data_IF_646323341367
#
_entry.id   IF_646323341367
#
_cell.length_a   1.000
_cell.length_b   1.000
_cell.length_c   1.000
_cell.angle_alpha   90.00
_cell.angle_beta   90.00
_cell.angle_gamma   90.00
#
_symmetry.space_group_name_H-M   'P 1'
#
loop_
_entity.id
_entity.type
_entity.pdbx_description
1 polymer ?
#
# COMPACT_ATOMS: atom_id res chain seq x y z
N UNK A 1 -10.06 15.83 23.88
CA UNK A 1 -9.73 15.72 22.97
C UNK A 1 -8.49 14.87 23.15
N UNK A 2 -8.33 13.74 21.63
CA UNK A 2 -7.38 13.01 22.04
C UNK A 2 -6.02 13.57 21.92
N UNK A 3 -5.40 13.21 23.16
CA UNK A 3 -4.14 13.50 23.17
C UNK A 3 -3.32 12.96 22.37
N UNK A 4 -2.62 13.97 21.43
CA UNK A 4 -1.29 13.36 20.53
C UNK A 4 -0.50 12.77 21.15
N UNK A 5 -0.26 11.49 20.61
CA UNK A 5 1.00 10.42 21.13
C UNK A 5 2.14 10.98 21.64
N UNK A 6 2.57 10.98 22.91
CA UNK A 6 4.00 11.55 22.80
C UNK A 6 5.00 10.80 21.91
N UNK A 7 6.24 12.26 21.70
CA UNK A 7 7.09 11.78 20.83
C UNK A 7 7.45 11.12 21.14
N UNK A 8 8.37 10.72 22.54
CA UNK A 8 8.67 9.29 23.18
C UNK A 8 8.01 7.91 22.24
N UNK A 9 6.93 7.70 21.88
CA UNK A 9 6.08 6.42 21.96
C UNK A 9 6.08 6.17 20.13
N UNK A 10 5.94 4.97 19.82
CA UNK A 10 5.64 4.83 18.31
C UNK A 10 4.64 5.10 18.22
N UNK A 11 3.84 5.41 17.47
CA UNK A 11 2.63 5.88 16.83
C UNK A 11 1.98 4.45 16.20
N UNK A 12 1.20 3.62 16.99
CA UNK A 12 0.36 2.87 16.00
C UNK A 12 -0.27 2.86 15.00
N UNK A 13 0.36 2.01 13.72
CA UNK A 13 0.28 1.36 12.63
C UNK A 13 -1.54 0.77 12.44
N UNK A 14 -2.46 1.65 12.39
CA UNK A 14 -4.39 1.22 12.69
C UNK A 14 -4.59 0.32 11.51
N UNK A 15 -3.64 0.73 10.27
CA UNK A 15 -4.42 0.00 9.17
C UNK A 15 -3.96 -1.42 9.55
N UNK A 16 -2.41 -1.89 9.34
CA UNK A 16 -1.98 -2.73 10.04
C UNK A 16 -2.70 -4.13 11.15
N UNK A 17 -3.27 -2.88 11.92
CA UNK A 17 -4.02 -3.89 12.91
C UNK A 17 -5.56 -4.33 12.21
N UNK A 18 -6.05 -3.32 11.61
CA UNK A 18 -7.06 -3.36 10.81
C UNK A 18 -7.28 -4.58 9.73
N UNK A 19 -5.66 -4.73 9.13
CA UNK A 19 -5.60 -5.88 8.32
C UNK A 19 -5.59 -7.66 8.81
N UNK A 20 -4.95 -7.35 10.11
CA UNK A 20 -4.60 -8.31 11.10
C UNK A 20 -6.21 -8.98 11.55
N UNK A 21 -7.33 -8.04 11.55
CA UNK A 21 -8.59 -8.14 12.14
C UNK A 21 -9.78 -8.44 10.98
N UNK A 22 -8.97 -8.81 9.64
CA UNK A 22 -10.42 -8.78 8.63
C UNK A 22 -11.10 -7.48 8.31
N UNK A 23 -10.73 -6.08 8.59
CA UNK A 23 -11.60 -5.14 8.41
C UNK A 23 -11.46 -4.85 7.48
N UNK A 24 -12.34 -4.23 6.34
CA UNK A 24 -12.87 -3.70 5.41
C UNK A 24 -12.26 -2.73 5.56
N UNK A 25 -11.19 -2.13 4.44
CA UNK A 25 -10.55 -0.77 4.37
C UNK A 25 -10.50 0.11 3.11
N UNK A 26 -11.25 0.84 2.89
CA UNK A 26 -11.75 1.73 1.56
C UNK A 26 -9.92 2.51 1.54
N UNK A 27 -9.24 2.71 0.48
CA UNK A 27 -8.34 3.63 -0.03
C UNK A 27 -8.20 4.32 -0.88
N UNK A 28 -7.05 5.20 -1.40
CA UNK A 28 -7.22 5.98 -2.75
C UNK A 28 -5.68 6.39 -3.24
N UNK A 29 -5.41 6.20 -4.17
CA UNK A 29 -3.85 6.20 -4.66
C UNK A 29 -3.47 7.45 -4.52
N UNK A 30 -2.32 8.15 -4.87
CA UNK A 30 -1.92 9.17 -4.97
C UNK A 30 -0.84 9.16 -5.86
N UNK A 31 -1.13 10.30 -7.18
CA UNK A 31 -0.46 10.03 -8.26
C UNK A 31 -0.03 11.16 -8.68
N UNK A 32 -0.54 12.69 -8.18
CA UNK A 32 -0.57 14.28 -8.82
C UNK A 32 0.73 14.70 -7.98
N UNK A 33 1.46 14.14 -7.38
CA UNK A 33 2.49 14.69 -6.68
C UNK A 33 2.97 15.79 -5.87
N UNK A 34 1.48 15.70 -5.74
CA UNK A 34 0.74 17.41 -4.96
C UNK A 34 0.67 17.08 -3.52
N UNK A 35 1.45 17.20 -2.79
CA UNK A 35 1.51 17.82 -1.12
C UNK A 35 -0.06 17.93 -0.76
N UNK A 36 -0.35 19.09 -1.00
CA UNK A 36 -1.93 19.68 -1.12
C UNK A 36 -2.62 18.67 -1.44
N UNK A 37 -2.88 17.82 -2.13
CA UNK A 37 -3.84 16.63 -2.59
C UNK A 37 -4.33 15.64 -1.97
N UNK A 38 -2.64 15.34 -1.52
CA UNK A 38 -2.27 14.33 0.02
C UNK A 38 -3.28 14.67 1.22
N UNK A 39 -3.10 16.25 1.08
CA UNK A 39 -3.92 16.70 2.47
C UNK A 39 -5.58 16.74 2.68
N UNK A 40 -5.72 17.03 1.10
CA UNK A 40 -7.45 17.06 1.03
C UNK A 40 -7.58 15.77 1.44
N UNK A 41 -6.98 15.02 0.33
CA UNK A 41 -7.75 13.35 0.41
C UNK A 41 -7.20 12.69 2.13
N UNK A 42 -6.60 13.14 2.82
CA UNK A 42 -6.16 12.33 4.32
C UNK A 42 -7.38 12.86 4.93
N UNK A 43 -8.06 14.20 4.70
CA UNK A 43 -9.07 14.49 5.67
C UNK A 43 -10.57 14.03 4.65
N UNK A 44 -10.64 13.16 3.98
CA UNK A 44 -11.50 12.41 3.41
C UNK A 44 -12.44 11.67 3.94
N UNK A 45 -12.10 10.62 5.10
CA UNK A 45 -11.68 9.98 6.00
C UNK A 45 -11.33 8.45 5.38
N UNK A 46 -10.55 8.14 4.58
CA UNK A 46 -10.07 7.12 3.89
C UNK A 46 -9.47 6.39 5.21
N UNK A 47 -8.98 5.00 5.31
CA UNK A 47 -8.57 4.26 6.07
C UNK A 47 -7.07 3.86 5.80
N UNK A 48 -6.54 4.55 4.42
CA UNK A 48 -5.45 4.26 4.10
C UNK A 48 -5.26 5.14 2.81
N UNK A 49 -4.22 5.26 2.55
CA UNK A 49 -3.40 6.11 1.14
C UNK A 49 -2.52 5.65 0.69
N UNK A 50 -2.37 5.38 -0.75
CA UNK A 50 -0.99 4.74 -1.50
C UNK A 50 -0.20 5.77 -2.04
N UNK A 51 0.90 5.85 -1.59
CA UNK A 51 1.79 7.45 -2.32
C UNK A 51 2.63 6.17 -3.32
N UNK A 52 2.62 6.37 -4.75
CA UNK A 52 2.65 6.27 -5.47
C UNK A 52 4.47 5.95 -6.16
N UNK A 53 5.39 5.84 -5.81
CA UNK A 53 6.80 6.02 -6.16
C UNK A 53 7.17 5.09 -8.08
N UNK A 54 6.38 4.03 -8.12
CA UNK A 54 6.46 3.42 -9.16
C UNK A 54 6.18 3.60 -10.36
N UNK A 55 4.64 4.68 -10.74
CA UNK A 55 4.66 5.29 -11.70
C UNK A 55 4.32 6.74 -11.68
N UNK A 56 4.78 7.12 -10.69
CA UNK A 56 5.34 8.72 -10.86
C UNK A 56 6.65 9.01 -11.14
N UNK A 57 6.81 9.91 -10.73
CA UNK A 57 8.16 10.96 -10.79
C UNK A 57 8.68 11.09 -8.99
N UNK A 58 7.91 10.65 -8.38
CA UNK A 58 8.08 10.76 -6.81
C UNK A 58 9.29 10.25 -6.39
N UNK A 59 9.96 11.21 -5.86
CA UNK A 59 11.35 11.24 -5.22
C UNK A 59 11.08 10.29 -3.57
N UNK A 60 12.09 10.04 -3.14
CA UNK A 60 12.40 9.20 -1.22
C UNK A 60 12.57 11.05 -0.08
N UNK A 61 12.86 12.22 -1.42
CA UNK A 61 13.35 13.43 -0.56
C UNK A 61 11.64 14.26 -0.68
N UNK A 62 10.51 13.67 -1.45
CA UNK A 62 9.12 14.51 -1.56
C UNK A 62 8.18 13.48 -0.44
N UNK A 63 8.47 11.98 -0.48
CA UNK A 63 7.70 11.49 0.69
C UNK A 63 7.37 12.15 1.94
N UNK A 64 8.79 12.08 2.81
CA UNK A 64 8.52 13.46 3.67
C UNK A 64 7.45 14.01 3.65
N UNK A 65 7.22 15.02 3.01
CA UNK A 65 6.18 16.28 2.78
C UNK A 65 4.53 15.53 2.57
N UNK A 66 4.66 14.57 1.71
CA UNK A 66 3.37 13.24 1.79
C UNK A 66 3.02 12.94 3.18
N UNK A 67 4.18 12.71 4.02
CA UNK A 67 3.78 12.23 5.35
C UNK A 67 3.47 13.12 6.29
N UNK A 68 3.64 14.14 5.94
CA UNK A 68 3.48 15.27 7.03
C UNK A 68 2.12 15.68 6.63
N UNK A 69 1.84 16.00 5.28
CA UNK A 69 0.21 16.36 4.70
C UNK A 69 -0.64 14.79 4.96
N UNK A 70 -0.39 13.90 5.17
CA UNK A 70 -1.29 12.33 5.42
C UNK A 70 -1.35 12.80 7.14
N UNK A 71 -0.79 13.48 7.87
CA UNK A 71 -0.67 13.40 9.40
C UNK A 71 -2.28 14.36 9.91
N UNK A 72 -2.92 15.04 9.03
CA UNK A 72 -4.20 16.00 8.98
C UNK A 72 -5.19 15.30 9.11
N UNK A 73 -5.05 13.82 8.50
CA UNK A 73 -6.52 13.05 8.82
C UNK A 73 -5.96 11.63 9.47
N UNK A 74 -7.07 10.03 9.11
CA UNK A 74 -6.82 8.74 10.32
C UNK A 74 -6.06 7.96 9.18
N UNK A 75 -5.96 8.36 7.80
CA UNK A 75 -5.37 7.79 6.72
C UNK A 75 -3.84 6.60 7.30
N UNK A 76 -3.37 5.91 7.22
CA UNK A 76 -2.13 5.54 6.88
C UNK A 76 -1.78 5.60 5.22
N UNK A 77 -0.44 6.18 5.59
CA UNK A 77 0.36 6.36 3.98
C UNK A 77 1.25 5.36 3.60
N UNK A 78 0.60 4.09 3.26
CA UNK A 78 1.13 3.50 2.17
C UNK A 78 2.14 3.38 1.05
N UNK A 79 3.38 3.55 1.27
CA UNK A 79 4.14 3.89 -0.32
C UNK A 79 4.33 2.73 -0.76
N UNK A 80 4.37 2.46 -1.96
CA UNK A 80 4.95 1.62 -3.05
C UNK A 80 6.35 2.03 -3.69
N UNK A 81 7.43 1.26 -3.64
CA UNK A 81 8.43 1.38 -4.04
C UNK A 81 8.32 1.20 -5.79
N UNK A 82 9.47 1.82 -6.67
CA UNK A 82 9.70 1.69 -7.92
C UNK A 82 10.24 0.21 -8.17
N UNK A 83 10.49 -0.58 -7.19
CA UNK A 83 11.26 -1.60 -7.62
C UNK A 83 11.35 -2.43 -5.77
N UNK A 84 11.75 -3.74 -5.42
CA UNK A 84 12.44 -4.79 -4.94
C UNK A 84 13.68 -4.54 -4.62
N UNK A 85 13.96 -3.39 -3.86
CA UNK A 85 15.61 -2.63 -3.71
C UNK A 85 15.47 -1.98 -2.55
N UNK A 86 16.32 -2.86 -1.50
CA UNK A 86 17.10 -2.18 -0.61
C UNK A 86 17.36 -0.53 -0.16
N UNK A 87 18.43 -0.31 -1.00
CA UNK A 87 18.54 0.87 -0.26
C UNK A 87 17.37 2.31 -0.56
N UNK A 88 16.40 1.69 -1.25
CA UNK A 88 15.04 2.68 -1.07
C UNK A 88 14.57 2.20 0.03
N UNK A 89 14.46 0.99 0.35
CA UNK A 89 13.37 0.33 1.39
C UNK A 89 14.13 0.84 2.86
N UNK A 90 15.52 1.00 3.04
CA UNK A 90 16.01 1.88 4.03
C UNK A 90 15.72 3.37 4.23
N UNK A 91 15.79 4.33 3.22
CA UNK A 91 15.83 5.33 2.76
C UNK A 91 14.27 5.63 3.42
N UNK A 92 13.35 5.10 2.87
CA UNK A 92 11.81 5.14 3.42
C UNK A 92 11.76 5.14 4.80
N UNK A 93 12.05 4.16 5.21
CA UNK A 93 11.54 3.62 6.81
C UNK A 93 12.51 4.43 7.71
N UNK A 94 13.52 5.16 7.30
CA UNK A 94 14.04 5.75 8.10
C UNK A 94 14.04 7.09 8.06
N UNK A 95 13.07 7.38 6.68
CA UNK A 95 12.04 8.68 6.72
C UNK A 95 10.69 8.64 7.57
N UNK A 96 10.33 7.53 8.07
CA UNK A 96 9.21 7.51 9.00
C UNK A 96 8.33 6.81 8.04
N UNK A 97 8.32 6.44 6.96
CA UNK A 97 7.84 5.27 6.62
C UNK A 97 7.17 4.04 7.47
N UNK A 98 6.02 3.31 7.11
CA UNK A 98 5.92 2.31 8.28
C UNK A 98 5.09 0.86 7.18
N UNK A 99 4.36 1.71 6.29
CA UNK A 99 3.64 0.61 5.36
C UNK A 99 4.14 1.03 3.72
N UNK A 100 4.54 -0.07 3.63
CA UNK A 100 5.08 -0.47 2.23
C UNK A 100 4.69 -1.83 1.48
N UNK A 101 4.37 -0.85 0.00
CA UNK A 101 4.10 -1.91 -0.87
C UNK A 101 4.93 -2.63 -1.69
N UNK A 102 5.36 -3.36 -2.16
CA UNK A 102 6.66 -4.13 -2.95
C UNK A 102 6.22 -4.61 -3.90
N UNK A 103 6.20 -3.72 -5.87
CA UNK A 103 5.29 -4.45 -6.88
C UNK A 103 6.41 -5.58 -7.37
N UNK A 104 5.62 -6.54 -8.44
CA UNK A 104 6.12 -7.07 -8.98
C UNK A 104 6.36 -8.43 -7.93
N UNK A 105 6.15 -8.80 -7.20
CA UNK A 105 6.69 -9.64 -6.32
C UNK A 105 6.37 -11.36 -7.24
N UNK A 106 7.08 -11.66 -7.64
CA UNK A 106 6.92 -13.43 -8.35
C UNK A 106 6.92 -14.75 -7.73
N UNK A 107 7.71 -14.58 -6.41
CA UNK A 107 8.06 -15.42 -5.53
C UNK A 107 8.39 -15.54 -4.37
N UNK A 108 8.16 -16.49 -2.98
CA UNK A 108 8.42 -16.45 -2.14
C UNK A 108 10.01 -15.69 -2.34
N UNK A 109 10.79 -16.17 -2.21
CA UNK A 109 12.31 -15.26 -2.80
C UNK A 109 12.07 -14.07 -2.71
N UNK A 110 11.64 -13.60 -3.59
CA UNK A 110 11.27 -12.11 -3.59
C UNK A 110 10.26 -11.10 -2.51
N UNK A 111 9.65 -12.25 -2.52
CA UNK A 111 9.38 -12.21 -0.80
C UNK A 111 9.91 -11.74 0.81
N UNK A 112 10.49 -12.80 0.59
CA UNK A 112 12.04 -13.11 1.85
C UNK A 112 12.29 -11.96 1.60
N UNK A 113 13.14 -11.47 0.57
CA UNK A 113 14.06 -10.30 0.06
C UNK A 113 13.52 -9.00 0.63
N UNK A 114 12.26 -8.72 0.17
CA UNK A 114 11.19 -7.22 0.60
C UNK A 114 11.12 -7.61 2.11
N UNK A 115 10.91 -8.85 2.70
CA UNK A 115 10.82 -8.90 4.38
C UNK A 115 12.30 -8.19 4.81
N UNK A 116 13.52 -8.76 4.53
CA UNK A 116 14.80 -8.34 5.01
C UNK A 116 15.40 -7.36 4.67
N UNK A 117 14.64 -6.66 3.97
CA UNK A 117 15.40 -5.14 3.30
C UNK A 117 14.39 -4.30 4.50
N UNK A 118 13.53 -4.77 5.08
CA UNK A 118 12.93 -3.99 6.48
C UNK A 118 13.28 -4.27 7.75
N UNK A 119 14.13 -5.54 7.70
CA UNK A 119 14.61 -5.97 9.36
C UNK A 119 15.84 -5.50 9.74
N UNK A 120 16.19 -5.33 10.54
CA UNK A 120 17.71 -5.28 11.58
C UNK A 120 18.45 -6.31 11.00
N UNK A 121 19.97 -6.77 10.93
CA UNK A 121 20.93 -7.97 11.43
C UNK A 121 20.08 -8.26 13.09
N UNK A 122 20.44 -9.54 13.15
CA UNK A 122 20.27 -10.54 12.34
C UNK A 122 19.28 -11.09 11.97
N UNK A 123 18.10 -10.22 12.11
CA UNK A 123 17.05 -10.84 10.82
C UNK A 123 16.25 -10.01 9.55
N UNK A 124 17.12 -9.40 8.94
CA UNK A 124 17.25 -8.94 7.68
C UNK A 124 18.96 -7.63 7.48
N UNK A 125 18.64 -7.05 6.49
CA UNK A 125 19.75 -6.43 5.63
C UNK A 125 19.62 -4.62 5.80
N UNK A 126 18.47 -4.33 6.92
CA UNK A 126 18.39 -3.04 6.80
C UNK A 126 19.75 -1.86 7.58
N UNK A 127 20.48 -1.37 7.01
CA UNK A 127 21.54 -0.32 7.65
C UNK A 127 20.93 0.11 8.92
N UNK A 128 21.75 0.10 9.79
CA UNK A 128 21.49 1.07 11.15
C UNK A 128 21.55 2.40 11.61
N UNK A 129 20.70 3.43 11.69
CA UNK A 129 20.44 4.58 12.07
C UNK A 129 20.15 4.97 13.65
N UNK A 130 20.91 5.64 14.44
CA UNK A 130 20.33 5.88 16.06
C UNK A 130 19.60 6.94 15.31
N UNK A 131 19.61 8.13 14.69
CA UNK A 131 18.65 9.66 14.87
C UNK A 131 18.52 9.69 13.49
N UNK A 132 17.03 8.97 13.53
CA UNK A 132 16.63 9.36 12.28
C UNK A 132 14.61 9.61 12.24
N UNK A 133 14.37 10.13 11.26
CA UNK A 133 12.29 10.65 11.89
C UNK A 133 12.17 9.56 12.19
N UNK A 134 11.67 7.99 11.78
CA UNK A 134 11.39 6.79 12.14
C UNK A 134 11.06 6.81 13.90
N UNK A 135 12.58 6.77 14.51
CA UNK A 135 12.30 6.81 15.86
C UNK A 135 12.04 8.55 16.37
N UNK A 136 11.45 9.45 15.77
CA UNK A 136 11.35 10.37 16.56
C UNK A 136 12.27 11.06 16.76
N UNK A 137 13.57 11.48 15.84
CA UNK A 137 15.18 11.97 16.42
C UNK A 137 15.73 11.40 17.72
N UNK A 138 15.81 10.18 17.63
CA UNK A 138 16.49 9.48 18.99
C UNK A 138 15.23 9.58 20.21
N UNK A 139 14.00 9.89 20.46
CA UNK A 139 13.13 10.19 21.49
C UNK A 139 12.50 8.72 21.40
N UNK A 140 12.29 7.95 20.73
CA UNK A 140 11.65 6.51 20.90
C UNK A 140 12.90 5.80 21.30
N UNK A 141 12.92 5.46 22.41
CA UNK A 141 14.32 4.71 22.95
C UNK A 141 14.30 3.06 22.67
N UNK A 142 12.94 2.76 23.02
CA UNK A 142 13.19 1.02 22.67
C UNK A 142 12.41 1.04 21.07
N UNK A 143 12.56 1.69 19.95
CA UNK A 143 12.17 1.35 18.59
C UNK A 143 13.15 0.14 17.88
N UNK A 144 14.21 0.35 18.20
CA UNK A 144 15.15 -1.38 18.07
C UNK A 144 14.38 -2.57 18.35
N UNK A 145 13.85 -2.40 19.28
CA UNK A 145 13.17 -4.03 19.69
C UNK A 145 11.14 -3.89 18.71
N UNK A 146 10.59 -2.93 18.95
CA UNK A 146 9.29 -2.87 18.69
C UNK A 146 8.86 -1.69 16.94
N UNK A 147 9.87 -1.55 16.28
CA UNK A 147 9.43 -1.26 15.07
C UNK A 147 8.93 -2.07 13.72
N UNK A 148 9.11 -3.43 14.15
CA UNK A 148 8.27 -4.52 13.51
C UNK A 148 6.49 -4.29 13.98
N UNK A 149 6.05 -4.00 15.20
CA UNK A 149 4.99 -4.56 15.00
C UNK A 149 4.39 -3.31 14.90
N UNK A 150 4.88 -2.02 14.33
CA UNK A 150 4.51 -1.05 13.24
C UNK A 150 4.97 -0.65 11.88
N UNK A 151 5.08 -1.69 11.10
CA UNK A 151 5.50 -1.63 9.96
C UNK A 151 4.73 -3.01 9.36
N UNK A 152 4.22 -2.61 8.10
CA UNK A 152 3.37 -2.98 7.16
C UNK A 152 4.15 -3.54 6.19
N UNK A 153 4.13 -4.85 5.55
CA UNK A 153 4.69 -5.04 4.09
C UNK A 153 3.73 -6.05 3.45
N UNK A 154 3.51 -4.75 2.66
CA UNK A 154 2.42 -5.90 1.46
C UNK A 154 3.54 -6.16 0.09
N UNK A 155 3.08 -7.34 -0.13
CA UNK A 155 3.41 -7.78 -2.07
C UNK A 155 2.50 -7.63 -2.63
N UNK A 156 3.00 -7.12 -3.72
CA UNK A 156 1.92 -6.70 -4.68
C UNK A 156 2.67 -8.22 -6.17
N UNK A 157 1.36 -9.09 -6.17
CA UNK A 157 1.01 -10.01 -7.25
C UNK A 157 0.73 -9.50 -8.10
N UNK A 158 1.18 -9.58 -9.84
CA UNK A 158 0.02 -9.62 -10.66
C UNK A 158 1.08 -9.74 -12.33
N UNK A 159 1.14 -11.30 -11.94
CA UNK A 159 1.69 -12.33 -13.13
C UNK A 159 0.70 -13.32 -12.72
N UNK A 160 0.08 -14.50 -14.05
CA UNK A 160 0.03 -15.97 -13.34
C UNK A 160 0.81 -16.70 -12.83
N UNK A 161 2.01 -16.56 -12.75
CA UNK A 161 3.54 -17.30 -11.83
C UNK A 161 2.89 -17.07 -10.63
N UNK A 162 3.58 -15.44 -9.94
CA UNK A 162 2.72 -14.98 -9.22
C UNK A 162 1.57 -15.34 -8.36
N UNK A 163 0.31 -15.48 -9.06
CA UNK A 163 -1.15 -16.12 -8.33
C UNK A 163 -0.58 -17.25 -8.48
N UNK A 164 0.09 -18.26 -9.08
CA UNK A 164 0.24 -19.51 -8.88
C UNK A 164 0.71 -20.05 -7.53
N UNK A 165 1.95 -18.71 -7.40
CA UNK A 165 2.88 -18.51 -5.60
C UNK A 165 2.05 -18.24 -4.58
N UNK A 166 1.02 -18.05 -4.91
CA UNK A 166 0.33 -17.32 -3.31
C UNK A 166 0.66 -17.69 -2.31
N UNK A 167 0.57 -19.16 -1.93
CA UNK A 167 0.70 -20.16 -1.02
C UNK A 167 2.25 -20.06 -0.47
N UNK A 168 2.87 -20.15 -1.22
CA UNK A 168 4.51 -19.91 -1.00
C UNK A 168 5.08 -18.41 -0.76
N UNK A 169 4.31 -17.67 -1.38
CA UNK A 169 4.34 -15.70 -0.78
C UNK A 169 3.51 -15.80 0.64
N UNK A 170 2.62 -16.46 0.61
CA UNK A 170 2.08 -15.73 1.59
C UNK A 170 2.63 -16.94 3.06
N UNK A 171 3.41 -17.88 3.05
CA UNK A 171 3.61 -19.09 4.03
C UNK A 171 4.94 -17.53 4.76
N UNK A 172 5.95 -16.98 3.90
CA UNK A 172 7.00 -15.79 4.10
C UNK A 172 6.12 -15.06 5.44
N UNK A 173 7.14 -14.97 6.76
CA UNK A 173 7.13 -14.49 7.99
C UNK A 173 7.11 -13.15 7.50
N UNK A 174 6.66 -12.44 8.54
CA UNK A 174 6.99 -10.74 8.17
C UNK A 174 5.84 -10.26 6.55
N UNK A 175 5.42 -11.03 5.95
CA UNK A 175 4.56 -10.41 5.19
C UNK A 175 3.36 -10.31 5.35
N UNK A 176 2.90 -9.11 5.66
CA UNK A 176 1.21 -8.75 6.46
C UNK A 176 0.10 -8.91 5.55
N UNK A 177 0.33 -8.82 4.65
CA UNK A 177 -0.91 -8.05 3.22
C UNK A 177 -0.78 -8.59 1.78
N UNK A 178 -1.18 -9.44 0.67
CA UNK A 178 -0.81 -9.45 -1.07
C UNK A 178 -1.87 -8.69 -1.51
N UNK A 179 -1.27 -7.92 -2.43
CA UNK A 179 -2.02 -7.24 -3.40
C UNK A 179 -2.11 -7.74 -4.81
N UNK A 180 -3.29 -7.60 -5.05
CA UNK A 180 -3.12 -8.44 -6.49
C UNK A 180 -3.30 -7.00 -7.10
N UNK A 181 -2.37 -6.53 -8.62
CA UNK A 181 -2.30 -5.49 -9.48
C UNK A 181 -3.20 -6.11 -10.74
N UNK A 182 -4.51 -5.95 -10.82
CA UNK A 182 -5.45 -6.25 -12.25
C UNK A 182 -4.83 -6.11 -13.42
N UNK A 183 -4.20 -4.49 -14.11
CA UNK A 183 -3.49 -3.94 -15.18
C UNK A 183 -2.42 -5.34 -15.41
N UNK A 184 -1.68 -5.39 -14.79
CA UNK A 184 -0.63 -6.02 -14.95
C UNK A 184 -0.41 -7.46 -15.30
N UNK A 185 -1.14 -8.14 -13.77
CA UNK A 185 -2.50 -9.18 -14.00
C UNK A 185 -2.65 -9.63 -15.59
N UNK A 186 -3.71 -8.82 -16.19
CA UNK A 186 -4.15 -8.72 -17.38
C UNK A 186 -3.38 -9.02 -18.16
N UNK A 187 -2.49 -8.13 -18.91
CA UNK A 187 -1.13 -7.84 -19.74
C UNK A 187 -0.13 -8.93 -19.24
N UNK A 188 0.30 -9.46 -18.58
CA UNK A 188 0.77 -10.59 -17.78
C UNK A 188 -0.49 -12.35 -18.41
N UNK A 189 -1.22 -12.15 -18.79
CA UNK A 189 -2.29 -13.48 -18.94
C UNK A 189 -2.64 -13.21 -20.80
N UNK A 190 -2.07 -12.12 -21.34
CA UNK A 190 -2.44 -11.23 -22.83
C UNK A 190 -3.28 -10.87 -23.67
N UNK A 191 -4.02 -10.04 -22.03
CA UNK A 191 -5.06 -9.62 -22.46
C UNK A 191 -4.54 -7.73 -22.19
N UNK A 192 -4.12 -7.52 -22.52
CA UNK A 192 -3.65 -6.00 -22.04
C UNK A 192 -4.72 -4.83 -22.44
N UNK A 193 -4.50 -3.87 -21.32
CA UNK A 193 -5.96 -2.58 -21.09
C UNK A 193 -7.05 -3.89 -20.96
N UNK A 194 -7.13 -4.83 -20.60
CA UNK A 194 -8.83 -5.75 -20.22
C UNK A 194 -8.87 -6.22 -19.03
N UNK A 195 -8.31 -5.97 -17.78
CA UNK A 195 -8.51 -6.18 -16.66
C UNK A 195 -10.22 -6.60 -16.13
N UNK A 196 -10.93 -6.06 -16.80
CA UNK A 196 -12.27 -6.44 -16.85
C UNK A 196 -12.86 -7.45 -17.52
N UNK A 197 -12.00 -8.57 -18.23
CA UNK A 197 -12.24 -9.33 -18.61
C UNK A 197 -12.63 -10.65 -18.10
N UNK A 198 -13.64 -11.72 -18.44
CA UNK A 198 -13.62 -12.41 -17.73
C UNK A 198 -13.03 -13.77 -17.13
N UNK A 199 -12.04 -13.90 -17.89
CA UNK A 199 -11.06 -14.63 -17.20
C UNK A 199 -10.25 -13.84 -16.05
N UNK A 200 -10.25 -12.46 -16.81
CA UNK A 200 -9.08 -12.11 -15.77
C UNK A 200 -9.84 -12.05 -13.97
N UNK A 201 -11.04 -11.58 -14.26
CA UNK A 201 -12.09 -11.61 -12.93
C UNK A 201 -12.13 -12.89 -12.43
N UNK A 202 -12.28 -13.95 -13.00
CA UNK A 202 -11.77 -15.25 -12.26
C UNK A 202 -10.96 -15.59 -11.82
N UNK A 203 -9.49 -15.01 -12.01
CA UNK A 203 -8.56 -15.33 -11.78
C UNK A 203 -8.07 -14.11 -10.38
N UNK A 204 -8.72 -13.05 -10.25
CA UNK A 204 -8.76 -12.61 -8.77
C UNK A 204 -9.89 -12.53 -8.14
N UNK A 205 -10.94 -13.35 -8.50
CA UNK A 205 -11.73 -13.90 -7.86
C UNK A 205 -10.97 -15.17 -6.82
N UNK A 206 -10.39 -16.01 -7.40
CA UNK A 206 -9.69 -17.23 -6.62
C UNK A 206 -8.22 -16.86 -6.26
N UNK A 207 -7.63 -15.44 -6.48
CA UNK A 207 -6.36 -15.24 -5.86
C UNK A 207 -7.08 -14.89 -4.53
N UNK A 208 -7.92 -13.64 -4.38
CA UNK A 208 -8.49 -13.45 -3.30
C UNK A 208 -8.85 -14.52 -1.87
N UNK A 209 -9.65 -15.85 -2.10
CA UNK A 209 -9.72 -16.93 -1.45
C UNK A 209 -8.08 -17.82 -1.03
N UNK A 210 -7.26 -17.85 -2.10
CA UNK A 210 -5.63 -18.17 -1.87
C UNK A 210 -4.79 -17.61 -1.02
N UNK A 211 -5.02 -15.87 -1.28
CA UNK A 211 -4.30 -15.20 -0.24
C UNK A 211 -4.62 -15.63 1.37
N UNK A 212 -6.90 -15.15 1.54
CA UNK A 212 -6.96 -15.72 2.59
C UNK A 212 -6.63 -16.88 3.49
N UNK A 213 -6.67 -18.26 2.52
CA UNK A 213 -5.82 -19.38 2.54
C UNK A 213 -4.63 -19.33 3.67
N UNK A 214 -3.53 -18.53 3.61
CA UNK A 214 -2.51 -18.38 3.88
C UNK A 214 -2.55 -17.44 5.26
N UNK A 215 -3.81 -16.88 5.14
CA UNK A 215 -3.72 -16.42 6.74
C UNK A 215 -3.60 -14.44 6.00
N UNK A 216 -3.10 -14.15 5.09
CA UNK A 216 -2.66 -12.76 4.68
C UNK A 216 -3.66 -11.89 4.22
N UNK A 217 -3.35 -11.17 4.62
CA UNK A 217 -5.27 -9.88 3.97
C UNK A 217 -4.64 -9.31 2.23
N UNK A 218 -5.56 -10.14 1.89
CA UNK A 218 -5.87 -9.93 0.57
C UNK A 218 -6.45 -8.37 -0.29
N UNK A 219 -5.47 -7.79 -0.88
CA UNK A 219 -5.97 -6.57 -1.27
C UNK A 219 -5.88 -6.19 -2.78
N UNK A 220 -6.25 -4.95 -3.02
CA UNK A 220 -6.77 -4.76 -4.80
C UNK A 220 -7.18 -4.04 -5.38
N UNK A 221 -7.10 -3.05 -6.17
CA UNK A 221 -7.26 -2.05 -6.78
C UNK A 221 -8.66 -1.93 -7.62
N UNK A 222 -9.74 -1.47 -7.72
CA UNK A 222 -10.83 -0.76 -8.75
C UNK A 222 -11.09 -0.13 -8.23
N UNK A 223 -11.49 0.70 -9.76
CA UNK A 223 -11.89 2.24 -9.41
C UNK A 223 -13.11 2.44 -10.15
N UNK A 224 -14.08 1.39 -10.37
CA UNK A 224 -16.00 1.50 -10.38
C UNK A 224 -15.96 0.90 -8.77
N UNK A 225 -17.19 1.92 -8.36
CA UNK A 225 -17.55 1.64 -6.80
C UNK A 225 -18.29 0.92 -6.92
N UNK A 226 -18.69 0.16 -8.27
CA UNK A 226 -20.00 -0.78 -7.51
C UNK A 226 -18.98 -2.17 -7.70
N UNK A 227 -18.40 -2.56 -8.45
CA UNK A 227 -17.34 -3.62 -8.61
C UNK A 227 -16.08 -3.24 -6.94
N UNK A 228 -15.62 -2.38 -6.87
CA UNK A 228 -14.87 -2.93 -5.61
C UNK A 228 -15.78 -2.94 -4.39
N UNK A 229 -17.05 -2.49 -4.11
CA UNK A 229 -17.69 -3.02 -3.04
C UNK A 229 -18.08 -4.78 -3.50
N UNK A 230 -18.57 -5.45 -4.78
CA UNK A 230 -18.86 -6.29 -4.81
C UNK A 230 -17.31 -7.06 -4.78
N UNK A 231 -15.83 -6.50 -5.09
CA UNK A 231 -14.99 -7.41 -4.72
C UNK A 231 -14.86 -7.56 -3.26
N UNK A 232 -14.80 -6.56 -1.95
CA UNK A 232 -14.98 -6.42 -0.85
C UNK A 232 -15.67 -7.64 0.12
N UNK A 233 -16.91 -7.40 -0.68
CA UNK A 233 -17.76 -9.04 -0.27
C UNK A 233 -17.50 -10.32 -1.34
N UNK A 234 -16.78 -10.23 -2.07
CA UNK A 234 -15.97 -11.37 -2.43
C UNK A 234 -14.90 -11.41 -1.58
N UNK A 235 -14.53 -10.77 -0.44
CA UNK A 235 -13.22 -11.18 0.25
C UNK A 235 -12.24 -10.69 0.52
N UNK A 236 -11.76 -9.94 -0.40
CA UNK A 236 -11.19 -8.71 0.40
C UNK A 236 -11.09 -7.68 1.01
N UNK A 237 -9.98 -7.55 1.33
CA UNK A 237 -9.92 -6.24 3.07
C UNK A 237 -9.34 -5.38 2.83
N UNK A 238 -8.40 -5.18 2.08
CA UNK A 238 -8.29 -3.73 1.65
C UNK A 238 -8.59 -3.36 0.17
N UNK A 239 -9.38 -1.89 -0.43
CA UNK A 239 -9.28 -1.95 -1.94
C UNK A 239 -9.23 -0.32 -2.12
N UNK A 240 -8.03 0.04 -2.92
CA UNK A 240 -7.80 1.58 -3.95
C UNK A 240 -9.48 1.51 -4.89
N UNK A 241 -10.45 2.75 -4.26
CA UNK A 241 -11.25 3.04 -5.04
C UNK A 241 -11.46 4.07 -6.49
N UNK A 242 -9.97 4.82 -6.28
CA UNK A 242 -9.54 5.28 -6.97
C UNK A 242 -8.78 6.26 -6.89
N UNK A 243 -7.96 7.10 -7.91
CA UNK A 243 -6.92 8.22 -7.92
C UNK A 243 -6.95 9.51 -7.51
N UNK A 244 -6.56 10.13 -7.01
CA UNK A 244 -6.52 11.44 -6.86
C UNK A 244 -6.64 12.14 -8.10
N UNK A 245 -5.63 11.91 -9.24
CA UNK A 245 -5.55 12.36 -10.56
C UNK A 245 -6.93 11.85 -11.25
N UNK A 246 -7.57 10.85 -11.07
CA UNK A 246 -8.33 10.30 -12.01
C UNK A 246 -10.05 10.78 -11.18
N UNK A 247 -9.98 11.46 -10.37
CA UNK A 247 -11.45 12.29 -9.16
C UNK A 247 -11.28 13.49 -10.04
N UNK A 248 -9.83 14.33 -10.21
CA UNK A 248 -9.67 15.16 -10.48
C UNK A 248 -10.10 15.60 -12.09
N UNK A 249 -9.20 14.77 -12.73
CA UNK A 249 -9.79 14.75 -13.82
C UNK A 249 -11.62 14.59 -14.59
N UNK A 250 -11.56 13.68 -14.08
CA UNK A 250 -13.27 12.90 -14.75
C UNK A 250 -14.13 14.27 -13.73
N UNK A 251 -14.04 14.55 -12.69
CA UNK A 251 -14.93 15.89 -12.11
C UNK A 251 -14.82 16.98 -13.01
N UNK A 252 -13.62 17.44 -13.06
CA UNK A 252 -13.41 18.70 -14.36
C UNK A 252 -13.85 18.67 -15.71
N UNK A 253 -13.99 17.51 -16.07
CA UNK A 253 -14.81 17.40 -17.58
C UNK A 253 -16.34 17.67 -17.30
N UNK A 254 -16.62 16.40 -15.91
CA UNK A 254 -18.21 16.32 -15.80
C UNK A 254 -18.63 17.89 -15.62
N UNK A 255 -17.75 18.81 -14.61
CA UNK A 255 -18.35 19.87 -14.77
C UNK A 255 -18.18 20.94 -15.11
N UNK A 256 -17.50 20.51 -16.82
CA UNK A 256 -17.43 21.83 -17.63
C UNK A 256 -18.73 21.11 -18.80
N UNK A 257 -18.71 19.83 -18.64
CA UNK A 257 -20.48 19.02 -19.39
C UNK A 257 -21.82 20.07 -18.89
N UNK A 258 -21.65 19.70 -17.95
CA UNK A 258 -22.94 20.28 -17.05
C UNK A 258 -23.19 21.64 -17.50
N UNK A 259 -22.13 22.76 -17.74
CA UNK A 259 -22.07 24.20 -18.12
C UNK A 259 -22.37 24.28 -19.34
N UNK A 260 -21.71 23.35 -20.20
CA UNK A 260 -21.90 23.86 -22.11
C UNK A 260 -22.91 22.23 -22.59
N UNK A 261 -24.36 21.67 -21.82
CA UNK A 261 -24.83 20.97 -22.64
C UNK A 261 -25.85 21.44 -22.40
N UNK A 262 -26.34 21.90 -24.01
CA UNK A 262 -27.56 22.38 -24.63
C UNK A 262 -29.02 21.98 -24.29
#
# INVERSE_FOLDING_TARGET
MPTSPSPSTLRPNTFKRHLAQGKKQPGLWLTMESVNATEVVAGAGYDWLLLDMEHTCIDPSQVAAHLLAAQGGTAELVVRIPWNEPVMVKRLLDGGVRSIMFPFVQSADEARRAVAATRYPPHGIRGVSGNMRANSFARVKDYGQRYQDEQCIIVQIESPSAVAAIAEIGAVEGVDAIFVGPNDLAANMGLFGQPGAPEVKAVIADAAKAIRATGKAPGILNFNPAEARALLDAGYDFIAVGSDLSILARRSEALLAEIVAD
#
